data_IF_399272792827
#
_entry.id   IF_399272792827
#
_cell.length_a   1.000
_cell.length_b   1.000
_cell.length_c   1.000
_cell.angle_alpha   90.00
_cell.angle_beta   90.00
_cell.angle_gamma   90.00
#
_symmetry.space_group_name_H-M   'P 1'
#
loop_
_entity.id
_entity.type
_entity.pdbx_description
1 polymer ?
#
# COMPACT_ATOMS: atom_id res chain seq x y z
N UNK A 1 -31.96 45.56 66.62
CA UNK A 1 -30.59 45.08 67.76
C UNK A 1 -29.40 44.98 66.60
N UNK A 2 -28.01 46.31 66.40
CA UNK A 2 -27.22 46.65 67.07
C UNK A 2 -26.31 45.20 66.75
N UNK A 3 -24.72 45.57 66.55
CA UNK A 3 -23.55 46.73 66.74
C UNK A 3 -22.67 46.07 65.21
N UNK A 4 -22.21 46.90 64.41
CA UNK A 4 -21.60 48.07 64.85
C UNK A 4 -19.94 47.64 65.26
N UNK A 5 -18.88 47.80 64.50
CA UNK A 5 -17.44 47.82 64.62
C UNK A 5 -16.59 47.19 63.81
N UNK A 6 -15.87 47.45 63.46
CA UNK A 6 -14.50 48.89 63.35
C UNK A 6 -13.75 48.43 62.55
N UNK A 7 -13.72 49.68 61.98
CA UNK A 7 -12.52 50.42 60.92
C UNK A 7 -11.33 50.21 61.22
N UNK A 8 -10.08 48.96 60.64
CA UNK A 8 -8.67 49.29 61.18
C UNK A 8 -8.29 50.08 59.66
N UNK A 9 -7.52 50.68 59.72
CA UNK A 9 -6.68 51.60 58.58
C UNK A 9 -5.21 50.89 58.50
N UNK A 10 -4.69 50.30 57.36
CA UNK A 10 -3.62 49.59 57.33
C UNK A 10 -2.90 50.91 55.95
N UNK A 11 -2.06 51.70 56.72
CA UNK A 11 -1.24 52.16 56.34
C UNK A 11 -0.13 51.19 55.46
N UNK A 12 0.50 50.62 54.37
CA UNK A 12 1.42 50.18 54.34
C UNK A 12 1.62 50.60 52.30
N UNK A 13 2.95 50.70 52.51
CA UNK A 13 3.86 51.60 52.04
C UNK A 13 4.20 50.37 50.52
N UNK A 14 3.84 51.08 49.34
CA UNK A 14 4.17 51.18 47.72
C UNK A 14 5.83 50.34 47.62
N UNK A 15 6.19 49.53 46.96
CA UNK A 15 7.31 49.30 46.77
C UNK A 15 7.23 49.61 45.66
N UNK A 16 8.54 49.91 45.45
CA UNK A 16 9.27 50.86 43.82
C UNK A 16 9.69 49.76 42.50
N UNK A 17 9.08 50.29 41.77
CA UNK A 17 9.29 49.81 40.26
C UNK A 17 10.62 49.92 39.86
N UNK A 18 11.71 49.00 40.02
CA UNK A 18 13.07 48.45 39.40
C UNK A 18 13.13 47.22 39.65
N UNK A 19 13.56 46.83 38.09
CA UNK A 19 14.27 45.98 38.01
C UNK A 19 13.14 44.23 37.72
N UNK A 20 12.21 44.76 36.59
CA UNK A 20 11.28 43.79 35.59
C UNK A 20 12.71 43.55 34.50
N UNK A 21 13.39 42.56 34.50
CA UNK A 21 14.33 42.37 33.32
C UNK A 21 13.38 41.07 32.25
N UNK A 22 13.44 41.44 31.67
CA UNK A 22 12.70 40.71 30.20
C UNK A 22 13.40 39.76 30.29
N UNK A 23 13.47 38.45 30.74
CA UNK A 23 14.09 37.20 30.45
C UNK A 23 13.40 37.29 28.93
N UNK A 24 13.88 37.14 27.70
CA UNK A 24 13.37 36.37 26.74
C UNK A 24 13.00 35.21 26.62
N UNK A 25 11.56 34.71 26.01
CA UNK A 25 10.96 33.31 25.84
C UNK A 25 12.62 32.90 25.52
N UNK A 26 12.96 31.56 25.86
CA UNK A 26 13.60 30.45 25.49
C UNK A 26 12.74 29.91 24.10
N UNK A 27 13.44 29.79 22.64
CA UNK A 27 13.40 29.23 21.67
C UNK A 27 12.70 27.93 21.98
N UNK A 28 11.22 27.45 22.05
CA UNK A 28 10.98 26.58 22.19
C UNK A 28 11.98 25.15 21.68
N UNK A 29 13.06 24.08 22.33
CA UNK A 29 13.53 23.14 21.91
C UNK A 29 13.25 22.25 20.92
N UNK A 30 13.63 22.05 19.73
CA UNK A 30 12.90 20.98 19.00
C UNK A 30 12.46 19.58 19.40
N UNK A 31 11.82 19.61 20.01
CA UNK A 31 11.69 17.78 20.14
C UNK A 31 11.49 17.16 19.13
N UNK A 32 12.75 16.49 18.81
CA UNK A 32 13.35 15.26 17.88
C UNK A 32 11.75 14.21 18.66
N UNK A 33 10.53 14.16 17.88
CA UNK A 33 9.96 13.01 18.02
C UNK A 33 10.68 12.27 17.03
N UNK A 34 11.14 11.14 18.20
CA UNK A 34 11.92 9.92 18.25
C UNK A 34 11.46 9.28 17.28
N UNK A 35 11.34 9.07 15.68
CA UNK A 35 10.44 8.54 14.57
C UNK A 35 10.62 6.77 14.30
N UNK A 36 9.96 6.57 15.48
CA UNK A 36 9.60 5.33 15.42
C UNK A 36 8.56 4.90 14.35
N UNK A 37 8.65 3.63 13.68
CA UNK A 37 7.97 3.22 12.68
C UNK A 37 6.62 3.50 12.71
N UNK A 38 5.59 4.51 11.41
CA UNK A 38 4.65 4.82 11.66
C UNK A 38 4.01 3.68 12.00
N UNK A 39 2.85 4.21 13.07
CA UNK A 39 1.61 3.39 13.43
C UNK A 39 0.69 2.29 12.66
N UNK A 40 1.09 2.51 11.12
CA UNK A 40 0.45 2.13 10.40
C UNK A 40 0.99 1.17 9.67
N UNK A 41 2.96 1.30 9.64
CA UNK A 41 3.28 0.00 9.44
C UNK A 41 3.48 -0.61 11.07
N UNK A 42 3.68 -0.51 12.08
CA UNK A 42 3.42 -1.59 13.20
C UNK A 42 1.92 -2.50 13.19
N UNK A 43 0.78 -1.98 12.55
CA UNK A 43 -0.32 -2.49 12.06
C UNK A 43 -0.40 -3.36 11.37
N UNK A 44 0.45 -2.87 10.11
CA UNK A 44 0.50 -3.86 8.99
C UNK A 44 1.64 -5.04 9.24
N UNK A 45 2.61 -4.89 10.25
CA UNK A 45 3.24 -6.29 10.72
C UNK A 45 2.46 -6.95 11.67
N UNK A 46 1.55 -6.61 12.31
CA UNK A 46 0.19 -7.60 13.11
C UNK A 46 -0.31 -7.87 12.73
N UNK A 47 -0.07 -7.32 11.26
CA UNK A 47 -1.68 -7.71 10.41
C UNK A 47 -1.32 -9.23 9.36
N UNK A 48 0.21 -9.31 9.21
CA UNK A 48 0.90 -10.01 8.95
C UNK A 48 1.07 -11.05 9.60
N UNK A 49 1.49 -10.96 10.94
CA UNK A 49 1.62 -12.25 11.98
C UNK A 49 0.16 -12.52 11.78
N UNK A 50 -1.03 -11.97 12.24
CA UNK A 50 -2.45 -12.63 12.25
C UNK A 50 -3.39 -12.24 11.49
N UNK A 51 -3.23 -13.14 9.86
CA UNK A 51 -4.21 -11.85 9.11
C UNK A 51 -5.18 -12.50 9.37
N UNK A 52 -6.12 -13.94 9.27
CA UNK A 52 -7.11 -14.69 9.55
C UNK A 52 -7.69 -13.70 10.84
N UNK A 53 -7.12 -13.67 11.71
CA UNK A 53 -7.76 -12.85 13.11
C UNK A 53 -8.68 -11.35 12.62
N UNK A 54 -7.84 -10.82 12.17
CA UNK A 54 -8.05 -9.27 11.70
C UNK A 54 -9.28 -9.09 10.45
N UNK A 55 -8.95 -9.68 9.30
CA UNK A 55 -9.38 -9.51 8.24
C UNK A 55 -10.98 -9.98 7.84
N UNK A 56 -11.13 -10.82 9.14
CA UNK A 56 -13.00 -11.66 9.11
C UNK A 56 -13.73 -10.32 9.90
N UNK A 57 -13.20 -9.52 10.48
CA UNK A 57 -14.18 -8.27 10.70
C UNK A 57 -14.09 -6.82 10.58
N UNK A 58 -13.29 -6.35 9.43
CA UNK A 58 -12.92 -5.59 8.71
C UNK A 58 -13.89 -4.87 7.35
N UNK A 59 -14.80 -3.82 7.44
CA UNK A 59 -15.58 -3.13 6.64
C UNK A 59 -14.49 -2.49 5.54
N UNK A 60 -12.95 -1.93 6.17
CA UNK A 60 -12.17 -1.48 5.53
C UNK A 60 -11.28 -2.41 4.12
N UNK A 61 -11.04 -3.55 4.54
CA UNK A 61 -10.97 -4.55 3.14
C UNK A 61 -11.91 -4.36 1.75
N UNK A 62 -12.89 -4.27 2.05
CA UNK A 62 -13.77 -4.53 0.88
C UNK A 62 -14.13 -3.04 0.20
N UNK A 63 -13.95 -1.75 1.02
CA UNK A 63 -13.92 -0.35 -0.16
C UNK A 63 -12.10 -0.71 -0.60
N UNK A 64 -11.20 -0.92 0.21
CA UNK A 64 -9.93 -0.85 -0.14
C UNK A 64 -9.86 -1.66 -1.75
N UNK A 65 -10.56 -2.79 -1.71
CA UNK A 65 -10.30 -3.90 -2.39
C UNK A 65 -11.08 -3.38 -3.93
N UNK A 66 -12.43 -2.25 -3.92
CA UNK A 66 -12.80 -1.36 -4.45
C UNK A 66 -11.74 -0.79 -4.96
N UNK A 67 -11.65 0.22 -4.77
CA UNK A 67 -10.24 1.53 -4.92
C UNK A 67 -9.18 0.60 -5.91
N UNK A 68 -9.02 -0.53 -5.50
CA UNK A 68 -8.05 -1.19 -6.50
C UNK A 68 -8.34 -1.52 -7.59
N UNK A 69 -9.49 -2.26 -7.27
CA UNK A 69 -10.36 -3.35 -8.20
C UNK A 69 -10.98 -1.85 -9.70
N UNK A 70 -10.93 -0.61 -9.00
CA UNK A 70 -11.25 0.57 -10.35
C UNK A 70 -10.17 1.20 -10.77
N UNK A 71 -8.93 0.77 -10.73
CA UNK A 71 -7.66 1.12 -11.59
C UNK A 71 -7.35 0.14 -12.48
N UNK A 72 -8.14 -1.32 -12.45
CA UNK A 72 -8.11 -2.20 -13.52
C UNK A 72 -8.46 -1.51 -15.19
N UNK A 73 -7.43 -1.73 -16.21
CA UNK A 73 -8.27 -1.52 -17.46
C UNK A 73 -9.27 -1.89 -17.59
N UNK A 74 -10.18 -1.73 -18.51
CA UNK A 74 -11.77 -1.11 -18.53
C UNK A 74 -12.11 -2.57 -19.31
N UNK A 75 -11.46 -3.46 -20.17
CA UNK A 75 -12.09 -4.54 -20.21
C UNK A 75 -10.58 -5.78 -19.66
N UNK A 76 -10.10 -5.44 -18.75
CA UNK A 76 -9.35 -6.58 -18.03
C UNK A 76 -10.15 -8.02 -18.20
N UNK A 77 -9.58 -8.98 -18.61
CA UNK A 77 -9.86 -9.83 -17.96
C UNK A 77 -8.92 -11.17 -17.44
N UNK A 78 -8.07 -11.12 -17.43
CA UNK A 78 -6.68 -11.74 -16.57
C UNK A 78 -6.34 -10.62 -16.08
N UNK A 79 -5.65 -11.03 -14.47
CA UNK A 79 -5.75 -10.64 -13.58
C UNK A 79 -4.49 -11.84 -12.53
N UNK A 80 -3.51 -11.62 -11.85
CA UNK A 80 -2.95 -11.40 -11.24
C UNK A 80 -2.95 -10.98 -9.92
N UNK A 81 -3.05 -11.51 -8.85
CA UNK A 81 -3.01 -10.92 -7.42
C UNK A 81 -1.83 -11.87 -6.64
N UNK A 82 -0.49 -10.78 -6.01
CA UNK A 82 0.18 -10.62 -5.44
C UNK A 82 -0.19 -10.86 -3.68
N UNK A 83 -0.24 -11.90 -2.68
CA UNK A 83 -0.45 -11.82 -1.63
C UNK A 83 -1.68 -12.22 -0.86
N UNK A 84 -2.22 -13.09 -2.03
CA UNK A 84 -4.05 -13.35 -1.58
C UNK A 84 -4.39 -13.19 -0.77
N UNK A 85 -4.03 -13.94 1.00
CA UNK A 85 -3.86 -13.49 2.36
C UNK A 85 -5.25 -13.98 2.92
N UNK A 86 -6.05 -13.60 2.78
CA UNK A 86 -7.92 -14.29 3.28
C UNK A 86 -8.64 -14.18 2.24
N UNK A 87 -8.58 -14.00 1.04
CA UNK A 87 -9.08 -14.17 -0.05
C UNK A 87 -9.80 -12.82 -0.13
N UNK A 88 -9.40 -11.42 0.54
CA UNK A 88 -10.67 -10.21 -0.02
C UNK A 88 -10.43 -9.84 -1.58
N UNK A 89 -9.40 -9.67 -1.83
CA UNK A 89 -9.14 -9.00 -3.11
C UNK A 89 -9.99 -10.28 -4.05
N UNK A 90 -9.37 -11.39 -3.90
CA UNK A 90 -9.46 -12.61 -4.90
C UNK A 90 -11.22 -12.62 -4.87
N UNK A 91 -12.17 -12.80 -3.83
CA UNK A 91 -13.25 -12.29 -3.93
C UNK A 91 -13.78 -11.27 -4.68
N UNK A 92 -13.59 -10.34 -4.44
CA UNK A 92 -13.63 -8.87 -5.00
C UNK A 92 -13.78 -8.78 -6.19
N UNK A 93 -12.21 -9.77 -6.84
CA UNK A 93 -12.18 -9.46 -8.70
C UNK A 93 -13.12 -10.59 -9.20
N UNK A 94 -13.67 -11.93 -8.20
CA UNK A 94 -14.39 -12.42 -9.05
C UNK A 94 -16.15 -12.11 -9.36
N UNK A 95 -15.70 -11.39 -7.77
CA UNK A 95 -17.66 -10.51 -7.79
C UNK A 95 -17.59 -8.99 -8.96
N UNK A 96 -16.40 -8.69 -9.51
CA UNK A 96 -16.40 -7.43 -10.47
C UNK A 96 -16.56 -8.62 -11.57
N UNK A 97 -16.34 -9.55 -12.03
CA UNK A 97 -16.28 -10.26 -13.20
C UNK A 97 -15.41 -11.00 -13.89
N UNK A 98 -14.30 -10.53 -13.26
CA UNK A 98 -13.12 -11.74 -13.15
C UNK A 98 -13.65 -12.98 -13.47
N UNK A 99 -12.98 -14.17 -14.31
CA UNK A 99 -13.42 -15.11 -14.12
C UNK A 99 -12.46 -15.94 -13.59
N UNK A 100 -13.21 -16.80 -12.56
CA UNK A 100 -11.82 -17.49 -11.35
C UNK A 100 -10.39 -18.29 -11.99
N UNK A 101 -11.00 -18.98 -13.27
CA UNK A 101 -9.86 -19.17 -14.33
C UNK A 101 -9.16 -18.34 -15.13
N UNK A 102 -9.21 -17.10 -15.07
CA UNK A 102 -9.10 -16.14 -15.20
C UNK A 102 -7.92 -15.54 -14.39
N UNK A 103 -7.66 -15.78 -13.15
CA UNK A 103 -7.50 -14.92 -12.05
C UNK A 103 -5.56 -15.88 -11.25
N UNK A 104 -4.86 -15.84 -11.37
CA UNK A 104 -3.91 -16.38 -10.46
C UNK A 104 -3.84 -15.43 -9.16
N UNK A 105 -3.66 -16.40 -8.36
CA UNK A 105 -3.56 -15.29 -6.89
C UNK A 105 -2.44 -16.57 -6.40
N UNK A 106 -1.12 -15.86 -5.89
CA UNK A 106 0.31 -15.44 -5.43
C UNK A 106 0.11 -15.65 -4.17
N UNK A 107 0.46 -16.62 -2.84
CA UNK A 107 0.73 -16.78 -1.95
C UNK A 107 1.86 -17.37 -0.96
N UNK A 108 2.84 -16.89 -0.36
CA UNK A 108 4.13 -17.12 -0.11
C UNK A 108 3.34 -17.69 1.22
N UNK A 109 2.75 -17.52 2.11
CA UNK A 109 2.60 -18.25 3.40
C UNK A 109 1.59 -19.79 3.35
N UNK A 110 2.16 -20.27 3.02
CA UNK A 110 1.31 -22.12 3.19
C UNK A 110 -0.03 -22.43 3.94
N UNK A 111 0.16 -21.84 5.41
CA UNK A 111 -1.36 -22.02 5.48
C UNK A 111 -2.38 -20.85 4.75
N UNK A 112 -2.41 -20.10 4.08
CA UNK A 112 -2.76 -18.50 3.31
C UNK A 112 -3.47 -19.49 2.14
N UNK A 113 -2.10 -19.92 1.68
CA UNK A 113 -2.09 -20.89 0.34
C UNK A 113 -3.31 -22.09 0.56
N UNK A 114 -2.90 -22.94 1.56
CA UNK A 114 -4.39 -23.90 1.76
C UNK A 114 -5.65 -23.22 1.94
N UNK A 115 -5.47 -22.20 2.59
CA UNK A 115 -7.12 -21.54 3.07
C UNK A 115 -7.68 -21.02 1.24
N UNK A 116 -7.07 -20.32 0.29
CA UNK A 116 -7.26 -20.04 -0.80
C UNK A 116 -7.68 -20.94 -1.76
N UNK A 117 -6.94 -21.81 -1.65
CA UNK A 117 -7.19 -23.21 -2.49
C UNK A 117 -8.07 -23.96 -2.43
N UNK A 118 -8.65 -23.87 -1.20
CA UNK A 118 -9.80 -24.96 -0.88
C UNK A 118 -11.30 -23.49 -0.73
N UNK A 119 -11.14 -22.58 -1.29
CA UNK A 119 -11.94 -21.33 -0.96
C UNK A 119 -12.41 -21.45 -2.58
N UNK A 120 -10.95 -21.02 -3.49
CA UNK A 120 -11.27 -20.64 -4.61
C UNK A 120 -11.05 -21.84 -6.19
N UNK A 121 -11.35 -22.87 -5.69
CA UNK A 121 -11.03 -24.14 -6.39
C UNK A 121 -11.04 -24.18 -8.31
N UNK A 122 -12.05 -22.98 -8.60
CA UNK A 122 -11.61 -23.06 -10.06
C UNK A 122 -10.41 -21.50 -10.50
N UNK A 123 -10.35 -21.05 -9.53
CA UNK A 123 -9.27 -20.41 -9.85
C UNK A 123 -7.30 -20.88 -9.48
N UNK A 124 -6.76 -20.01 -10.62
CA UNK A 124 -4.46 -20.80 -10.40
C UNK A 124 -4.77 -20.04 -9.08
N UNK A 125 -4.54 -20.88 -8.16
CA UNK A 125 -3.79 -20.63 -6.18
C UNK A 125 -2.43 -21.08 -6.27
N UNK A 126 -1.58 -20.44 -6.41
CA UNK A 126 -0.23 -20.98 -6.35
C UNK A 126 0.91 -20.40 -4.94
N UNK A 127 1.38 -21.31 -4.02
CA UNK A 127 2.42 -21.27 -3.30
C UNK A 127 3.52 -20.92 -3.91
N UNK A 128 4.17 -19.45 -3.61
CA UNK A 128 5.15 -19.23 -4.31
C UNK A 128 6.07 -17.70 -4.01
N UNK A 129 6.96 -17.30 -3.95
CA UNK A 129 7.68 -16.09 -3.88
C UNK A 129 7.03 -15.19 -5.22
N UNK A 130 7.09 -13.91 -5.30
CA UNK A 130 6.78 -13.03 -5.97
C UNK A 130 7.75 -11.88 -7.08
N UNK A 131 8.60 -12.57 -6.31
CA UNK A 131 9.93 -12.57 -7.56
C UNK A 131 10.57 -13.56 -8.42
N UNK A 132 9.47 -14.62 -8.45
CA UNK A 132 9.44 -15.76 -9.28
C UNK A 132 8.12 -15.65 -9.92
N UNK A 133 7.21 -14.68 -9.78
CA UNK A 133 6.21 -14.54 -10.62
C UNK A 133 6.25 -15.35 -11.89
N UNK A 134 6.84 -14.98 -12.97
CA UNK A 134 6.91 -15.51 -14.15
C UNK A 134 7.02 -16.53 -14.43
N UNK A 135 8.30 -17.21 -13.42
CA UNK A 135 8.35 -18.94 -13.73
C UNK A 135 7.67 -19.71 -12.91
N UNK A 136 6.63 -19.19 -12.10
CA UNK A 136 5.41 -19.52 -11.32
C UNK A 136 4.16 -20.26 -12.02
N UNK A 137 3.81 -18.45 -12.83
CA UNK A 137 2.80 -18.80 -13.83
C UNK A 137 2.96 -19.41 -14.79
N UNK A 138 4.14 -19.67 -15.89
CA UNK A 138 4.56 -20.57 -16.39
C UNK A 138 3.88 -21.70 -16.61
N UNK A 139 5.19 -22.13 -14.98
CA UNK A 139 4.75 -23.49 -14.64
C UNK A 139 3.22 -23.69 -14.02
N UNK A 140 2.54 -22.88 -13.82
CA UNK A 140 1.36 -23.26 -13.51
C UNK A 140 0.49 -23.48 -14.81
N UNK A 141 1.10 -23.19 -16.03
CA UNK A 141 -0.20 -22.62 -17.13
C UNK A 141 -0.94 -21.19 -17.41
N UNK A 142 -0.75 -20.97 -16.20
CA UNK A 142 -1.75 -19.29 -16.39
C UNK A 142 -1.09 -18.86 -17.80
N UNK A 143 0.04 -18.60 -18.22
CA UNK A 143 0.32 -17.81 -18.82
C UNK A 143 0.52 -18.62 -20.66
N UNK A 144 0.11 -19.40 -20.68
CA UNK A 144 -0.58 -20.30 -22.12
C UNK A 144 -1.39 -19.42 -22.83
N UNK A 145 -2.47 -19.01 -22.22
CA UNK A 145 -3.38 -18.22 -23.01
C UNK A 145 -2.89 -16.51 -23.05
N UNK A 146 -2.22 -16.23 -23.02
CA UNK A 146 -1.36 -14.95 -22.81
C UNK A 146 -0.98 -13.99 -21.73
N UNK A 147 -0.26 -13.14 -21.89
CA UNK A 147 -0.10 -12.59 -20.91
C UNK A 147 -1.52 -11.55 -19.75
N UNK A 148 -0.94 -11.40 -18.62
CA UNK A 148 -2.16 -10.85 -18.05
C UNK A 148 -2.90 -8.72 -18.34
N UNK A 149 -3.41 -8.47 -18.29
CA UNK A 149 -4.25 -7.60 -18.10
C UNK A 149 -3.49 -6.34 -17.02
N UNK A 150 -3.59 -7.08 -15.81
CA UNK A 150 -3.28 -6.34 -14.40
C UNK A 150 -2.87 -7.46 -13.54
N UNK A 151 -1.41 -6.75 -12.74
CA UNK A 151 -1.15 -7.21 -11.20
C UNK A 151 -1.72 -6.49 -10.10
N UNK A 152 -2.85 -7.10 -9.46
CA UNK A 152 -3.45 -6.48 -8.38
C UNK A 152 -2.20 -6.96 -7.13
N UNK A 153 -1.77 -6.19 -5.94
CA UNK A 153 -0.67 -6.32 -5.11
C UNK A 153 -0.79 -6.05 -3.73
N UNK A 154 -1.41 -7.12 -2.78
CA UNK A 154 -1.64 -6.75 -1.50
C UNK A 154 0.24 -7.19 -0.17
N UNK A 155 1.01 -6.49 -1.33
CA UNK A 155 2.17 -7.04 -0.51
C UNK A 155 2.81 -5.61 0.21
N UNK A 156 3.28 -5.82 1.25
CA UNK A 156 4.09 -5.32 1.89
C UNK A 156 5.33 -4.43 1.11
N UNK A 157 5.37 -3.80 0.25
CA UNK A 157 6.59 -3.35 -0.30
C UNK A 157 7.12 -2.08 0.05
N UNK A 158 6.66 -1.29 1.11
CA UNK A 158 7.41 -0.30 2.02
C UNK A 158 8.09 -0.85 2.81
N UNK A 159 8.26 -2.14 3.08
CA UNK A 159 8.99 -2.69 4.25
C UNK A 159 9.98 -3.51 3.18
N UNK A 160 9.84 -3.53 2.14
CA UNK A 160 11.08 -4.00 1.38
C UNK A 160 12.46 -3.85 0.91
N UNK A 161 13.65 -4.22 0.75
CA UNK A 161 14.28 -3.42 0.20
C UNK A 161 14.44 -3.09 -1.18
N UNK A 162 15.03 -2.22 -1.50
CA UNK A 162 15.15 -1.55 -2.70
C UNK A 162 15.29 -2.62 -4.12
N UNK A 163 16.26 -3.47 -3.94
CA UNK A 163 16.60 -4.72 -4.53
C UNK A 163 15.51 -5.54 -5.00
N UNK A 164 14.84 -6.28 -3.82
CA UNK A 164 13.72 -6.50 -3.72
C UNK A 164 12.33 -6.20 -3.87
N UNK A 165 12.02 -4.70 -4.36
CA UNK A 165 11.03 -4.22 -4.87
C UNK A 165 10.93 -4.34 -6.66
N UNK A 166 12.35 -3.96 -6.62
CA UNK A 166 12.61 -4.00 -8.22
C UNK A 166 12.92 -5.46 -8.79
N UNK A 167 12.83 -6.32 -8.10
CA UNK A 167 12.71 -7.95 -8.81
C UNK A 167 11.41 -8.57 -9.00
N UNK A 168 10.45 -8.26 -7.49
CA UNK A 168 9.09 -7.91 -7.65
C UNK A 168 8.45 -7.34 -8.63
N UNK A 169 8.87 -6.41 -9.28
CA UNK A 169 8.22 -4.87 -10.45
C UNK A 169 8.50 -6.22 -11.81
N UNK A 170 9.86 -5.97 -11.69
CA UNK A 170 10.32 -6.84 -13.17
C UNK A 170 9.69 -8.29 -13.31
N UNK A 171 9.60 -8.89 -12.69
CA UNK A 171 8.67 -10.01 -12.78
C UNK A 171 7.51 -9.75 -12.44
N UNK A 172 7.25 -9.10 -12.14
CA UNK A 172 5.44 -8.75 -12.41
C UNK A 172 4.95 -8.16 -13.67
N UNK A 173 6.04 -7.05 -14.37
CA UNK A 173 5.90 -7.05 -15.76
C UNK A 173 6.11 -7.60 -16.67
N UNK A 174 6.83 -8.38 -16.14
CA UNK A 174 7.32 -10.05 -17.32
C UNK A 174 6.09 -10.45 -17.61
N UNK A 175 4.95 -10.30 -17.20
CA UNK A 175 3.87 -11.50 -16.80
C UNK A 175 2.37 -10.50 -17.43
N UNK A 176 2.95 -9.04 -17.76
CA UNK A 176 1.97 -8.23 -18.22
C UNK A 176 1.93 -7.84 -19.85
N UNK A 177 1.01 -7.63 -20.29
CA UNK A 177 0.27 -6.91 -21.35
C UNK A 177 1.49 -5.58 -21.38
N UNK A 178 1.71 -4.94 -22.42
CA UNK A 178 2.41 -3.79 -23.02
C UNK A 178 2.17 -2.63 -22.30
N UNK A 179 0.21 -2.27 -21.98
CA UNK A 179 -0.06 -1.87 -21.46
C UNK A 179 -0.66 -1.86 -20.22
N UNK A 180 -0.62 -3.36 -19.40
CA UNK A 180 -0.93 -3.63 -18.41
C UNK A 180 -0.23 -2.77 -17.26
N UNK A 181 -1.20 -2.81 -15.94
CA UNK A 181 -0.85 -2.04 -14.68
C UNK A 181 -0.49 -2.76 -13.59
N UNK A 182 0.26 -2.36 -13.12
CA UNK A 182 0.65 -2.96 -11.72
C UNK A 182 -0.14 -2.33 -10.85
N UNK A 183 -1.07 -2.44 -9.41
CA UNK A 183 -1.88 -1.74 -8.11
C UNK A 183 -0.94 -2.43 -7.79
N UNK A 184 -0.94 -1.04 -6.47
CA UNK A 184 -0.52 -1.25 -5.20
C UNK A 184 -1.09 -0.19 -4.38
N UNK A 185 -1.97 -0.60 -3.16
CA UNK A 185 -1.75 0.36 -2.19
C UNK A 185 -0.77 0.05 -0.93
N UNK A 186 -1.06 1.19 -0.21
CA UNK A 186 -0.04 1.38 1.18
C UNK A 186 -0.56 2.79 2.09
N UNK A 187 -0.44 2.56 3.30
CA UNK A 187 -0.69 2.83 4.47
C UNK A 187 0.04 4.52 4.33
N UNK A 188 0.18 4.75 3.89
CA UNK A 188 0.80 6.32 3.25
C UNK A 188 0.56 7.23 2.11
N UNK A 189 0.79 8.98 2.36
CA UNK A 189 0.86 9.26 1.53
C UNK A 189 1.64 9.13 0.12
N UNK A 190 2.30 8.53 -0.25
CA UNK A 190 3.75 8.46 -0.46
C UNK A 190 3.75 7.43 -1.09
N UNK A 191 4.09 6.76 -2.62
CA UNK A 191 4.59 5.37 -3.36
C UNK A 191 5.19 4.87 -2.37
N UNK A 192 5.21 3.32 -2.12
CA UNK A 192 6.05 2.72 -1.60
C UNK A 192 7.12 2.58 -2.15
N UNK A 193 7.23 2.66 -4.01
CA UNK A 193 8.44 2.46 -4.62
C UNK A 193 9.35 3.79 -4.71
N UNK A 194 10.61 3.96 -4.47
CA UNK A 194 10.81 5.24 -4.98
C UNK A 194 11.07 5.99 -6.50
N UNK A 195 11.08 7.53 -6.60
CA UNK A 195 10.60 7.32 -8.11
C UNK A 195 12.49 7.33 -9.04
N UNK A 196 12.84 7.20 -7.90
CA UNK A 196 14.89 6.83 -8.85
C UNK A 196 14.76 5.53 -9.05
N UNK A 197 14.51 4.60 -8.34
CA UNK A 197 13.98 2.93 -8.47
C UNK A 197 13.11 2.43 -9.84
N UNK A 198 12.09 3.62 -10.02
CA UNK A 198 11.19 3.19 -10.98
C UNK A 198 11.49 3.85 -12.22
N UNK A 199 12.69 5.03 -12.07
CA UNK A 199 13.48 5.44 -13.76
C UNK A 199 13.89 4.15 -14.11
N UNK A 200 14.93 3.69 -12.89
CA UNK A 200 15.76 2.61 -13.24
C UNK A 200 15.05 1.39 -14.06
N UNK A 201 14.45 0.93 -13.71
CA UNK A 201 13.59 -0.30 -14.26
C UNK A 201 12.41 -0.03 -15.27
N UNK A 202 12.54 1.40 -15.70
CA UNK A 202 11.80 1.83 -16.91
C UNK A 202 9.86 1.74 -16.65
N UNK A 203 9.75 2.03 -15.50
CA UNK A 203 8.90 2.45 -14.99
C UNK A 203 8.26 3.66 -14.25
N UNK A 204 6.82 4.06 -14.32
CA UNK A 204 6.09 5.16 -13.58
C UNK A 204 5.51 4.97 -13.04
N UNK A 205 4.66 5.73 -12.07
CA UNK A 205 3.49 5.93 -10.82
C UNK A 205 2.68 6.64 -10.91
N UNK A 206 1.57 6.21 -11.00
CA UNK A 206 0.55 7.72 -10.70
C UNK A 206 -0.19 7.67 -9.71
N UNK A 207 -0.54 8.53 -8.67
CA UNK A 207 -1.80 7.95 -7.65
C UNK A 207 -3.03 7.54 -8.28
N UNK A 208 -3.59 6.44 -7.57
CA UNK A 208 -5.23 6.27 -7.81
C UNK A 208 -5.91 6.77 -6.64
N UNK A 209 -6.68 5.46 -6.54
CA UNK A 209 -7.80 6.19 -5.21
C UNK A 209 -7.23 6.33 -3.92
N UNK A 210 -8.20 6.37 -3.23
CA UNK A 210 -7.96 6.85 -1.84
C UNK A 210 -9.30 5.66 -1.18
N UNK A 211 -8.59 5.33 0.02
CA UNK A 211 -9.69 4.32 0.68
C UNK A 211 -10.15 5.32 2.60
N UNK A 212 -10.54 6.09 2.32
CA UNK A 212 -10.72 6.97 3.28
C UNK A 212 -10.93 6.20 4.76
N UNK A 213 -12.03 5.51 4.87
CA UNK A 213 -12.53 4.66 5.99
C UNK A 213 -12.03 3.34 5.94
N UNK A 214 -11.03 3.19 5.28
CA UNK A 214 -9.61 2.06 5.57
C UNK A 214 -9.32 1.95 7.08
N UNK A 215 -8.87 1.51 7.96
CA UNK A 215 -8.50 2.19 9.15
C UNK A 215 -7.26 1.07 9.36
N UNK A 216 -5.96 1.66 9.25
CA UNK A 216 -5.46 2.86 9.08
C UNK A 216 -5.64 3.22 6.99
N UNK A 217 -6.24 4.64 7.33
CA UNK A 217 -6.43 5.27 5.17
C UNK A 217 -5.56 4.52 4.77
N UNK A 218 -5.67 4.24 3.35
CA UNK A 218 -4.85 3.54 2.18
C UNK A 218 -4.76 4.70 1.46
N UNK A 219 -3.69 4.52 0.19
CA UNK A 219 -3.87 5.24 -0.71
C UNK A 219 -3.16 4.42 -2.10
N UNK A 220 -4.12 4.24 -2.88
CA UNK A 220 -3.74 3.24 -3.87
C UNK A 220 -2.72 3.76 -5.33
N UNK A 221 -2.22 3.26 -5.79
CA UNK A 221 -0.72 3.89 -6.67
C UNK A 221 -0.74 2.63 -8.20
N UNK A 222 -0.54 2.92 -9.14
CA UNK A 222 -0.77 2.14 -10.56
C UNK A 222 0.58 2.60 -11.01
N UNK A 223 1.75 1.83 -11.09
CA UNK A 223 2.70 1.14 -11.92
C UNK A 223 2.52 1.23 -13.64
N UNK A 224 2.73 1.52 -14.45
CA UNK A 224 3.31 1.72 -15.92
C UNK A 224 4.23 1.57 -16.27
N UNK A 225 4.57 0.38 -17.79
CA UNK A 225 6.21 1.05 -18.36
C UNK A 225 5.88 2.83 -18.70
N UNK A 226 6.96 2.84 -18.82
CA UNK A 226 7.50 3.90 -19.21
C UNK A 226 7.32 4.33 -21.06
N UNK A 227 6.35 5.19 -21.45
CA UNK A 227 6.06 5.24 -22.89
C UNK A 227 7.46 5.83 -23.41
N UNK A 228 8.39 6.64 -23.09
CA UNK A 228 9.50 6.97 -23.62
C UNK A 228 10.43 5.94 -24.43
N UNK A 229 10.56 4.41 -23.46
CA UNK A 229 11.36 3.34 -23.75
C UNK A 229 10.72 2.84 -24.66
N UNK A 230 9.19 2.37 -24.71
CA UNK A 230 8.81 1.79 -26.27
C UNK A 230 8.94 2.27 -27.42
N UNK A 231 9.10 3.19 -27.79
CA UNK A 231 9.05 3.53 -29.01
C UNK A 231 10.41 3.82 -29.17
N UNK A 232 11.76 3.51 -28.29
CA UNK A 232 13.34 3.23 -29.26
C UNK A 232 13.09 2.05 -29.45
N UNK A 233 12.61 0.56 -28.43
CA UNK A 233 12.68 -0.57 -28.95
C UNK A 233 12.23 -1.12 -30.52
N UNK A 234 11.06 -0.52 -30.71
CA UNK A 234 10.03 -0.61 -32.00
C UNK A 234 10.97 -0.19 -32.99
N UNK A 235 11.67 1.39 -32.63
CA UNK A 235 13.26 1.61 -34.20
C UNK A 235 13.84 1.26 -33.98
N UNK A 236 14.79 0.28 -33.38
CA UNK A 236 15.44 -0.23 -33.65
C UNK A 236 15.33 -1.93 -34.42
N UNK A 237 14.57 -2.85 -34.05
CA UNK A 237 14.19 -4.27 -34.64
C UNK A 237 13.72 -3.83 -36.19
N UNK A 238 13.03 -2.51 -36.82
CA UNK A 238 12.56 -2.29 -38.03
C UNK A 238 13.74 -2.04 -38.94
N UNK A 239 14.98 -1.76 -38.49
CA UNK A 239 16.09 -1.35 -38.99
C UNK A 239 17.70 -2.27 -39.28
N UNK A 240 17.31 -3.52 -38.47
CA UNK A 240 18.24 -4.75 -38.73
C UNK A 240 18.10 -5.70 -40.25
#
# INVERSE_FOLDING_TARGET
MLAAGALRHYHGRRPAFSDFRMTQPTRPEKNNFDSGPPVAWTFFRQWLKNPLAIAALSPSGRQLARQMIAELPHEAQRVIELGGGTGVFTRALIGHGIAAKDLLVLELNEALYQHLRARFVDAHVVCGDARELKAIATADGFLDQGPADAVISGLGLLSMTKRTQAEILQAAFSTLKPEGRFIQFTYGPKSPVSRELLAEIGLSVRRGGFAWWNMPPASVYVYTRNRSRAVHAVRTESKG
#
